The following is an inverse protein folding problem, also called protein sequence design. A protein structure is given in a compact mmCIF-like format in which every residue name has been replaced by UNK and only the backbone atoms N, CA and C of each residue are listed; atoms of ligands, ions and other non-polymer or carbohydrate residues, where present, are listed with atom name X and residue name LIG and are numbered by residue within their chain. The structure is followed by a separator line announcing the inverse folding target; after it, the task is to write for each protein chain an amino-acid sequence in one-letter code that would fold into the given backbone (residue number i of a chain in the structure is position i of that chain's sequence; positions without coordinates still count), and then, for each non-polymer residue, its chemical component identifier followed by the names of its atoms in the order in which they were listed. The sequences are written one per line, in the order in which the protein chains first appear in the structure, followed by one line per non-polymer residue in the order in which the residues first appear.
data_IF_283745266212
#
_entry.id   IF_283745266212
#
_cell.length_a   1.000
_cell.length_b   1.000
_cell.length_c   1.000
_cell.angle_alpha   90.00
_cell.angle_beta   90.00
_cell.angle_gamma   90.00
#
_symmetry.space_group_name_H-M   'P 1'
#
loop_
_entity.id
_entity.type
_entity.pdbx_description
1 polymer ?
#
# COMPACT_ATOMS: atom_id res chain seq x y z
N UNK A 1 -11.47 -25.62 7.78
CA UNK A 1 -10.99 -24.51 8.86
C UNK A 1 -9.70 -23.76 8.32
N UNK A 2 -9.72 -22.64 8.57
CA UNK A 2 -8.42 -22.10 8.00
C UNK A 2 -7.25 -22.14 9.60
N UNK A 3 -6.29 -22.48 9.53
CA UNK A 3 -5.13 -22.35 10.72
C UNK A 3 -5.54 -20.76 11.23
N UNK A 4 -5.29 -21.00 12.59
CA UNK A 4 -5.13 -19.61 13.51
C UNK A 4 -4.59 -18.65 13.37
N UNK A 5 -3.67 -18.83 12.66
CA UNK A 5 -2.26 -17.91 11.86
C UNK A 5 -2.96 -17.16 10.56
N UNK A 6 -3.14 -18.01 9.87
CA UNK A 6 -3.56 -17.47 8.43
C UNK A 6 -5.23 -16.70 8.28
N UNK A 7 -5.98 -17.47 9.47
CA UNK A 7 -7.31 -16.42 9.58
C UNK A 7 -6.85 -14.88 10.32
N UNK A 8 -6.01 -14.51 11.05
CA UNK A 8 -5.76 -13.53 11.47
C UNK A 8 -4.65 -12.68 10.41
N UNK A 9 -3.60 -13.62 9.86
CA UNK A 9 -3.23 -12.51 8.63
C UNK A 9 -4.40 -12.33 7.69
N UNK A 10 -5.38 -12.94 7.30
CA UNK A 10 -6.28 -12.79 6.86
C UNK A 10 -7.13 -11.14 7.23
N UNK A 11 -7.13 -11.33 8.59
CA UNK A 11 -8.33 -10.63 9.16
C UNK A 11 -7.23 -9.48 8.93
N UNK A 12 -6.43 -8.73 9.24
CA UNK A 12 -5.10 -7.94 9.06
C UNK A 12 -5.35 -7.96 7.37
N UNK A 13 -5.20 -8.32 6.89
CA UNK A 13 -5.60 -7.87 5.36
C UNK A 13 -7.16 -7.64 4.55
N UNK A 14 -7.98 -7.83 5.19
CA UNK A 14 -9.18 -7.81 4.92
C UNK A 14 -9.59 -6.40 4.84
N UNK A 15 -9.24 -5.15 5.07
CA UNK A 15 -9.72 -4.22 4.49
C UNK A 15 -8.76 -3.63 3.08
N UNK A 16 -7.78 -4.30 2.75
CA UNK A 16 -7.15 -4.06 1.62
C UNK A 16 -7.60 -4.84 0.53
N UNK A 17 -7.80 -6.14 0.91
CA UNK A 17 -9.11 -7.44 0.26
C UNK A 17 -10.36 -6.63 0.09
N UNK A 18 -11.17 -5.82 0.95
CA UNK A 18 -12.53 -4.98 0.58
C UNK A 18 -12.17 -3.62 -0.16
N UNK A 19 -10.91 -3.16 -0.47
CA UNK A 19 -10.43 -2.19 -1.39
C UNK A 19 -10.70 -2.33 -2.43
N UNK A 20 -9.75 -3.26 -2.70
CA UNK A 20 -9.19 -3.92 -3.96
C UNK A 20 -10.30 -4.54 -4.61
N UNK A 21 -10.92 -5.10 -4.17
CA UNK A 21 -12.40 -5.90 -4.62
C UNK A 21 -13.42 -4.60 -5.35
N UNK A 22 -13.83 -3.81 -4.53
CA UNK A 22 -14.20 -2.56 -4.73
C UNK A 22 -13.60 -1.57 -6.23
N UNK A 23 -12.35 -1.74 -6.27
CA UNK A 23 -11.81 -1.04 -7.57
C UNK A 23 -11.80 -2.25 -8.61
N UNK A 24 -11.81 -3.82 -8.50
CA UNK A 24 -11.94 -4.60 -9.57
C UNK A 24 -12.83 -4.57 -10.19
N UNK A 25 -13.84 -4.51 -9.17
CA UNK A 25 -14.97 -4.38 -9.90
C UNK A 25 -15.78 -5.87 -10.75
N UNK A 26 -14.67 -6.75 -10.39
CA UNK A 26 -14.94 -8.40 -11.17
C UNK A 26 -15.58 -8.88 -9.51
N UNK A 27 -16.62 -9.56 -9.99
CA UNK A 27 -17.69 -10.45 -9.05
C UNK A 27 -16.86 -11.95 -8.63
N UNK A 28 -15.78 -12.24 -9.25
CA UNK A 28 -15.17 -13.77 -9.10
C UNK A 28 -14.38 -13.83 -8.16
N UNK A 29 -13.88 -12.93 -7.47
CA UNK A 29 -13.19 -13.04 -6.25
C UNK A 29 -13.92 -12.38 -5.12
N UNK A 30 -14.09 -12.87 -3.74
CA UNK A 30 -14.67 -12.41 -2.56
C UNK A 30 -13.05 -11.56 -2.22
N UNK A 31 -13.74 -10.40 -1.67
CA UNK A 31 -12.80 -9.76 -0.09
C UNK A 31 -11.93 -10.60 0.28
N UNK A 32 -12.74 -11.53 0.89
CA UNK A 32 -11.90 -12.95 2.11
C UNK A 32 -10.81 -13.35 0.70
N UNK A 33 -10.95 -13.90 -0.93
CA UNK A 33 -10.44 -14.85 -1.41
C UNK A 33 -9.15 -13.82 -2.02
N UNK A 34 -9.25 -12.48 -2.02
CA UNK A 34 -8.26 -11.71 -2.42
C UNK A 34 -7.46 -11.27 -0.86
N UNK A 35 -7.88 -11.13 0.01
CA UNK A 35 -7.21 -11.42 1.72
C UNK A 35 -6.14 -12.13 1.25
N UNK A 36 -6.70 -13.49 1.28
CA UNK A 36 -6.03 -14.59 1.80
C UNK A 36 -5.01 -14.83 0.64
N UNK A 37 -5.34 -14.44 -1.08
CA UNK A 37 -4.25 -14.13 -1.74
C UNK A 37 -2.98 -13.81 -1.71
N UNK A 38 -3.31 -12.62 -1.00
CA UNK A 38 -2.17 -11.16 -0.90
C UNK A 38 -1.96 -11.62 0.65
N UNK A 39 -2.02 -12.74 1.67
CA UNK A 39 -0.86 -13.04 2.69
C UNK A 39 0.26 -12.97 1.97
N UNK A 40 0.63 -14.33 1.04
CA UNK A 40 1.82 -14.71 0.65
C UNK A 40 2.99 -13.40 -0.07
N UNK A 41 2.27 -12.96 -0.83
CA UNK A 41 3.09 -11.61 -1.43
C UNK A 41 3.42 -10.59 -0.27
N UNK A 42 2.35 -10.17 0.73
CA UNK A 42 2.64 -9.25 1.53
C UNK A 42 3.58 -9.97 2.72
N UNK A 43 3.48 -11.51 3.63
CA UNK A 43 4.78 -11.85 3.99
C UNK A 43 6.36 -11.85 3.06
N UNK A 44 6.32 -11.85 1.76
CA UNK A 44 7.54 -11.65 1.26
C UNK A 44 7.84 -10.25 0.83
N UNK A 45 7.41 -9.22 1.04
CA UNK A 45 7.21 -7.99 0.91
C UNK A 45 7.98 -7.83 2.17
N UNK A 46 7.48 -8.06 3.15
CA UNK A 46 7.95 -8.37 4.75
C UNK A 46 9.28 -8.89 5.00
N UNK A 47 9.59 -10.16 4.42
CA UNK A 47 10.92 -10.64 4.49
C UNK A 47 12.07 -9.95 3.54
N UNK A 48 11.66 -9.26 2.26
CA UNK A 48 12.54 -8.78 1.33
C UNK A 48 13.01 -7.13 2.03
N UNK A 49 12.26 -6.48 2.75
CA UNK A 49 11.90 -4.90 3.08
C UNK A 49 13.64 -4.34 2.97
N UNK A 50 14.49 -5.27 3.63
CA UNK A 50 15.77 -4.17 3.73
C UNK A 50 16.56 -3.80 2.25
N UNK A 51 15.74 -4.48 1.21
CA UNK A 51 15.87 -4.75 -0.45
C UNK A 51 15.80 -4.32 -1.28
N UNK A 52 14.55 -3.34 -0.58
CA UNK A 52 13.20 -2.42 -1.42
C UNK A 52 13.72 -1.40 -1.39
N UNK A 53 14.28 -0.53 -2.65
CA UNK A 53 14.65 0.41 -2.86
C UNK A 53 13.40 1.28 -3.59
N UNK A 54 13.32 3.07 -3.36
CA UNK A 54 12.27 3.71 -3.91
C UNK A 54 12.77 3.89 -5.75
N UNK A 55 12.12 2.82 -6.23
CA UNK A 55 12.48 2.76 -7.62
C UNK A 55 10.92 2.11 -8.27
N UNK A 56 10.96 2.25 -10.08
CA UNK A 56 10.13 1.70 -10.51
C UNK A 56 10.21 0.30 -10.46
N UNK A 57 11.16 -0.03 -10.80
CA UNK A 57 11.64 -2.03 -10.75
C UNK A 57 11.22 -2.47 -9.08
N UNK A 58 11.26 -1.75 -8.30
CA UNK A 58 10.82 -2.14 -7.22
C UNK A 58 9.59 -2.46 -6.87
N UNK A 59 9.06 -1.59 -7.22
CA UNK A 59 7.53 -1.36 -7.37
C UNK A 59 6.35 -2.41 -8.20
N UNK A 60 7.20 -2.58 -9.89
CA UNK A 60 6.65 -3.56 -10.44
C UNK A 60 6.84 -5.06 -10.19
N UNK A 61 8.07 -5.36 -9.35
CA UNK A 61 8.14 -7.01 -8.63
C UNK A 61 6.94 -6.96 -7.53
N UNK A 62 6.42 -5.81 -6.87
CA UNK A 62 5.30 -6.18 -6.01
C UNK A 62 4.10 -6.05 -6.92
N UNK A 63 3.90 -4.92 -7.92
CA UNK A 63 2.55 -5.21 -8.82
C UNK A 63 2.40 -6.48 -9.60
N UNK A 64 3.53 -7.42 -10.16
CA UNK A 64 3.56 -8.21 -10.90
C UNK A 64 2.81 -9.85 -9.86
N UNK A 65 3.65 -9.33 -8.72
CA UNK A 65 3.33 -10.52 -7.76
C UNK A 65 1.73 -10.74 -7.69
N UNK A 66 1.24 -9.07 -6.89
CA UNK A 66 -0.21 -9.03 -6.83
C UNK A 66 -1.06 -9.17 -8.05
N UNK A 67 -0.79 -8.91 -8.99
CA UNK A 67 -1.17 -9.06 -10.41
C UNK A 67 -1.59 -10.36 -11.00
N UNK A 68 -0.38 -11.64 -10.90
CA UNK A 68 -0.51 -12.65 -10.62
C UNK A 68 -1.87 -13.46 -9.99
N UNK A 69 -1.22 -12.99 -8.40
CA UNK A 69 -1.86 -13.71 -7.64
C UNK A 69 -4.13 -13.41 -7.38
N UNK A 70 -3.93 -12.38 -8.01
CA UNK A 70 -5.37 -11.54 -8.45
C UNK A 70 -5.88 -11.96 -9.77
N UNK A 71 -5.23 -13.04 -10.34
CA UNK A 71 -5.77 -13.31 -11.90
C UNK A 71 -6.24 -11.57 -13.04
N UNK A 72 -5.09 -10.71 -12.49
CA UNK A 72 -5.58 -9.36 -13.03
C UNK A 72 -4.22 -9.81 -14.60
N UNK A 73 -4.80 -8.68 -15.42
CA UNK A 73 -3.51 -8.39 -16.30
C UNK A 73 -2.54 -7.40 -15.25
N UNK A 74 -1.02 -7.62 -15.67
CA UNK A 74 0.20 -7.18 -15.53
C UNK A 74 -0.18 -5.93 -15.57
N UNK A 75 0.11 -5.06 -14.25
CA UNK A 75 -0.13 -3.54 -14.70
C UNK A 75 1.06 -2.92 -15.10
N UNK A 76 0.83 -1.26 -16.11
CA UNK A 76 1.67 -0.52 -16.61
C UNK A 76 2.09 0.25 -15.46
N UNK A 77 3.67 0.56 -15.41
CA UNK A 77 4.16 1.87 -14.68
C UNK A 77 4.34 2.97 -15.47
N UNK A 78 2.97 4.20 -15.08
CA UNK A 78 3.42 5.41 -16.02
C UNK A 78 4.38 6.15 -15.78
N UNK A 79 4.48 6.99 -16.27
CA UNK A 79 5.22 8.40 -15.96
C UNK A 79 6.17 7.92 -14.71
N UNK A 80 7.23 7.15 -15.43
CA UNK A 80 8.61 6.50 -15.03
C UNK A 80 9.47 7.93 -14.63
N UNK A 81 9.76 8.86 -15.01
CA UNK A 81 10.80 10.37 -15.40
C UNK A 81 10.05 10.84 -14.22
N UNK A 82 8.78 11.29 -13.84
CA UNK A 82 8.23 12.01 -12.72
C UNK A 82 8.29 11.20 -11.35
N UNK A 83 8.44 9.31 -11.52
CA UNK A 83 8.72 8.60 -10.18
C UNK A 83 9.97 8.84 -9.50
N UNK A 84 11.09 8.93 -10.92
CA UNK A 84 12.77 8.49 -10.40
C UNK A 84 13.01 10.15 -10.01
N UNK A 85 12.48 10.98 -10.45
CA UNK A 85 12.50 12.52 -9.90
C UNK A 85 11.94 12.87 -8.46
N UNK A 86 10.86 12.23 -7.90
CA UNK A 86 10.21 11.64 -6.40
C UNK A 86 11.57 11.33 -5.56
N UNK A 87 12.41 10.80 -5.96
CA UNK A 87 13.13 10.14 -5.28
C UNK A 87 14.24 11.10 -5.14
N UNK A 88 15.24 12.13 -6.30
CA UNK A 88 15.71 13.20 -5.76
C UNK A 88 15.43 13.92 -5.10
N UNK A 89 13.73 14.69 -5.33
CA UNK A 89 12.95 15.45 -4.25
C UNK A 89 13.13 14.68 -3.02
N UNK A 90 12.72 13.36 -2.48
CA UNK A 90 12.70 13.21 -1.68
C UNK A 90 14.21 13.49 -0.52
N UNK A 91 15.54 12.82 -1.03
CA UNK A 91 16.57 13.16 -0.72
C UNK A 91 16.88 14.44 -0.79
N UNK A 92 17.08 15.65 -1.44
CA UNK A 92 16.04 17.19 -1.19
C UNK A 92 15.87 17.87 0.10
N UNK A 93 14.43 16.84 0.03
CA UNK A 93 13.86 17.56 0.85
C UNK A 93 14.24 16.62 2.73
N UNK A 94 15.42 16.67 2.56
CA UNK A 94 15.68 16.27 4.43
C UNK A 94 15.81 14.35 4.19
N UNK A 95 15.23 13.97 3.20
CA UNK A 95 15.02 12.23 3.50
C UNK A 95 13.97 11.83 4.34
N UNK A 96 13.80 10.25 4.03
CA UNK A 96 12.66 10.10 4.25
C UNK A 96 12.55 9.64 6.09
N UNK A 97 13.78 9.87 7.05
CA UNK A 97 14.29 9.88 8.37
C UNK A 97 13.68 11.26 9.07
N UNK A 98 13.24 12.31 8.36
CA UNK A 98 12.95 13.84 8.72
C UNK A 98 11.48 13.28 8.94
N UNK A 99 10.78 13.16 7.77
CA UNK A 99 9.91 13.03 7.66
C UNK A 99 8.80 11.78 7.38
N UNK A 100 8.66 11.13 8.25
CA UNK A 100 8.21 9.62 7.25
C UNK A 100 6.94 9.44 7.09
N UNK A 101 6.17 10.37 7.87
CA UNK A 101 4.70 9.86 7.23
C UNK A 101 4.05 11.24 5.94
N UNK A 102 5.24 11.96 5.75
CA UNK A 102 4.29 12.67 4.73
C UNK A 102 5.02 11.76 3.70
N UNK A 103 6.66 11.30 3.38
CA UNK A 103 6.87 10.64 2.51
C UNK A 103 6.00 9.25 2.03
N UNK A 104 5.78 9.06 2.90
CA UNK A 104 4.84 7.75 3.00
C UNK A 104 3.62 7.97 2.08
N UNK A 105 3.03 8.93 2.56
CA UNK A 105 2.35 9.92 2.08
C UNK A 105 1.72 9.24 0.44
N UNK A 106 2.90 10.49 0.02
CA UNK A 106 3.51 11.03 -1.39
C UNK A 106 4.10 9.48 -2.21
N UNK A 107 4.42 8.67 -1.39
CA UNK A 107 4.86 7.25 -1.79
C UNK A 107 3.32 6.11 -2.40
N UNK A 108 2.60 6.15 -1.34
CA UNK A 108 1.04 5.84 -1.43
C UNK A 108 0.30 6.57 -2.31
N UNK A 109 0.42 7.45 -2.34
CA UNK A 109 -0.21 8.79 -3.29
C UNK A 109 0.05 8.50 -4.79
N UNK A 110 1.31 9.06 -4.84
CA UNK A 110 1.67 8.66 -6.51
C UNK A 110 1.35 7.64 -7.18
N UNK A 111 1.89 6.35 -6.68
CA UNK A 111 1.27 5.07 -6.93
C UNK A 111 -0.29 4.86 -7.29
N UNK A 112 -0.60 4.98 -5.97
CA UNK A 112 -2.27 4.87 -6.50
C UNK A 112 -2.94 5.20 -7.54
N UNK A 113 -2.55 6.81 -7.61
CA UNK A 113 -3.42 7.95 -8.31
C UNK A 113 -3.11 7.77 -9.27
N UNK A 114 -1.58 7.78 -9.59
CA UNK A 114 -0.71 8.27 -11.04
C UNK A 114 -0.09 7.24 -11.65
N UNK A 115 1.17 6.79 -10.78
CA UNK A 115 1.50 5.72 -11.59
C UNK A 115 1.62 4.25 -11.67
N UNK A 116 0.50 3.60 -11.35
CA UNK A 116 0.16 2.20 -11.48
C UNK A 116 -1.76 2.27 -12.21
N UNK A 117 -1.77 1.44 -13.26
CA UNK A 117 -3.29 1.07 -13.86
C UNK A 117 -3.31 0.23 -13.46
N UNK A 118 -3.16 -0.95 -13.14
CA UNK A 118 -3.91 -1.85 -12.38
C UNK A 118 -3.71 -2.47 -11.06
N UNK A 119 -4.01 -2.87 -9.59
CA UNK A 119 -3.95 -3.30 -8.44
C UNK A 119 -3.21 -2.19 -7.45
N UNK A 120 -3.42 -1.28 -7.88
CA UNK A 120 -2.93 -0.13 -7.35
C UNK A 120 -2.82 0.04 -5.80
N UNK A 121 -3.99 -0.41 -5.42
CA UNK A 121 -4.31 -0.22 -3.88
C UNK A 121 -3.12 -1.12 -2.82
N UNK A 122 -3.51 -2.55 -3.16
CA UNK A 122 -2.88 -3.68 -2.54
C UNK A 122 -1.03 -3.07 -2.85
N UNK A 123 -0.68 -2.70 -3.98
CA UNK A 123 0.61 -2.53 -4.39
C UNK A 123 1.41 -1.19 -3.87
N UNK A 124 0.29 -0.24 -3.96
CA UNK A 124 0.89 1.23 -3.30
C UNK A 124 1.02 0.39 -1.56
N UNK A 125 0.17 -0.08 -0.88
CA UNK A 125 -0.08 -0.36 0.58
C UNK A 125 1.24 -1.09 0.80
N UNK A 126 1.61 -2.02 -0.22
CA UNK A 126 2.71 -3.36 0.21
C UNK A 126 4.23 -2.51 0.00
N UNK A 127 4.22 -1.71 -0.95
CA UNK A 127 5.47 -0.52 -1.28
C UNK A 127 5.93 0.34 -0.16
N UNK A 128 4.66 0.82 0.30
CA UNK A 128 4.79 1.71 1.42
C UNK A 128 5.44 1.06 2.70
N UNK A 129 4.91 -0.17 3.09
CA UNK A 129 4.73 -1.07 4.38
C UNK A 129 6.60 -1.62 4.37
N UNK A 130 7.11 -1.95 2.92
CA UNK A 130 8.36 -2.18 2.49
C UNK A 130 9.33 -0.94 2.80
N UNK A 131 9.50 0.21 2.41
CA UNK A 131 10.15 1.32 2.84
C UNK A 131 9.87 1.53 4.29
N UNK A 132 8.82 1.65 4.85
CA UNK A 132 8.51 1.72 6.36
C UNK A 132 9.38 0.86 7.29
N UNK A 133 9.47 -0.67 6.78
CA UNK A 133 9.94 -1.71 7.12
C UNK A 133 11.81 -1.04 7.22
N UNK A 134 12.02 -0.90 6.14
CA UNK A 134 13.60 -0.77 5.72
C UNK A 134 13.96 0.34 6.69
N UNK A 135 13.30 1.65 6.83
CA UNK A 135 13.68 2.44 7.62
C UNK A 135 13.15 2.51 9.36
N UNK A 136 12.83 1.28 9.53
CA UNK A 136 13.02 0.81 11.00
C UNK A 136 11.16 1.45 11.55
N UNK A 137 10.82 1.73 11.07
CA UNK A 137 8.79 2.59 11.06
C UNK A 137 7.97 1.40 10.62
N UNK A 138 7.30 1.49 11.80
CA UNK A 138 5.83 0.98 11.79
C UNK A 138 5.06 1.06 10.98
N UNK A 139 4.47 -0.18 10.03
CA UNK A 139 4.19 -0.65 9.21
C UNK A 139 2.77 0.11 9.11
N UNK A 140 1.81 0.09 8.27
CA UNK A 140 0.46 1.12 7.37
C UNK A 140 -0.06 -0.22 8.73
N UNK A 141 -1.10 0.32 8.99
CA UNK A 141 -2.30 -0.29 9.66
C UNK A 141 -3.96 0.12 9.61
N UNK A 142 -4.70 -0.36 8.74
CA UNK A 142 -5.89 -0.36 8.71
C UNK A 142 -6.97 -1.37 9.43
N UNK A 143 -7.77 -1.04 10.26
CA UNK A 143 -8.89 -1.42 11.30
C UNK A 143 -10.31 -1.95 10.10
N UNK A 144 -10.81 -3.19 9.83
CA UNK A 144 -12.10 -2.68 9.37
C UNK A 144 -13.60 -1.39 9.77
N UNK A 145 -13.33 -1.09 11.04
CA UNK A 145 -13.86 0.07 11.68
C UNK A 145 -13.77 1.24 10.87
N UNK A 146 -12.60 1.51 10.85
CA UNK A 146 -12.10 2.44 9.72
C UNK A 146 -12.20 2.83 8.67
N UNK A 147 -12.33 1.56 7.74
CA UNK A 147 -12.56 1.55 6.00
C UNK A 147 -13.38 2.69 6.00
N UNK A 148 -14.38 3.17 6.20
CA UNK A 148 -15.50 4.04 5.85
C UNK A 148 -15.20 5.85 5.76
N UNK A 149 -13.94 6.11 7.01
CA UNK A 149 -13.36 7.03 7.18
C UNK A 149 -12.19 6.86 5.36
N UNK A 150 -11.28 5.73 6.19
CA UNK A 150 -10.12 5.86 5.08
C UNK A 150 -10.65 5.74 3.65
N UNK A 151 -11.82 5.16 3.29
CA UNK A 151 -12.18 5.42 1.70
C UNK A 151 -12.88 7.01 1.23
N UNK A 152 -13.41 7.50 2.46
CA UNK A 152 -13.76 8.76 2.36
C UNK A 152 -12.41 9.78 1.99
N UNK A 153 -11.61 9.46 2.88
CA UNK A 153 -10.38 10.50 3.26
C UNK A 153 -9.90 9.94 1.69
N UNK A 154 -9.38 8.95 1.06
CA UNK A 154 -8.71 8.50 -0.02
C UNK A 154 -9.69 9.18 -1.20
N UNK A 155 -10.91 9.40 -1.25
CA UNK A 155 -11.84 9.73 -2.12
C UNK A 155 -11.61 11.03 -2.63
N UNK A 156 -11.26 12.06 -1.36
CA UNK A 156 -10.88 13.12 -1.30
C UNK A 156 -9.79 13.40 -1.69
N UNK A 157 -9.07 12.64 -1.94
CA UNK A 157 -7.23 12.75 -2.30
C UNK A 157 -7.31 12.94 -3.89
N UNK A 158 -5.67 13.32 -3.98
CA UNK A 158 -5.44 13.31 -5.21
C UNK A 158 -3.68 12.69 -5.20
N UNK A 159 -3.37 12.49 -6.75
CA UNK A 159 -1.66 12.77 -6.39
C UNK A 159 -1.35 13.98 -6.25
N UNK A 160 0.40 13.93 -5.52
CA UNK A 160 0.86 15.10 -4.87
C UNK A 160 1.39 16.28 -5.64
N UNK A 161 0.56 16.63 -6.31
CA UNK A 161 0.52 17.36 -7.02
C UNK A 161 0.59 19.04 -6.58
N UNK A 162 0.24 19.40 -5.52
CA UNK A 162 -0.12 20.21 -4.61
C UNK A 162 -0.13 20.26 -2.98
N UNK A 163 0.28 20.82 -2.11
CA UNK A 163 0.34 20.22 -0.70
C UNK A 163 -1.38 20.57 -0.30
N UNK A 164 -2.13 19.29 -0.17
CA UNK A 164 -3.21 19.15 0.75
C UNK A 164 -4.08 18.20 -0.05
N UNK A 165 -3.62 17.69 -1.39
CA UNK A 165 -4.20 16.59 -2.08
C UNK A 165 -3.62 15.25 -1.38
N UNK A 166 -2.57 14.98 -0.70
CA UNK A 166 -2.12 14.01 -0.71
C UNK A 166 -3.21 13.26 0.57
N UNK A 167 -2.74 12.04 0.22
CA UNK A 167 -3.87 11.05 1.64
C UNK A 167 -2.43 10.29 2.19
N UNK A 168 -2.42 10.35 3.24
CA UNK A 168 -1.98 10.03 4.63
C UNK A 168 -2.72 8.60 5.45
N UNK A 169 -1.88 7.45 4.75
CA UNK A 169 -2.71 6.34 5.05
C UNK A 169 -1.89 6.25 6.62
N UNK A 170 -0.79 6.50 7.13
CA UNK A 170 -0.15 6.62 8.39
C UNK A 170 -1.14 7.39 9.55
N UNK A 171 -2.24 8.22 9.12
CA UNK A 171 -3.36 8.49 10.04
C UNK A 171 -3.98 7.95 10.87
N UNK A 172 -4.26 6.22 9.95
CA UNK A 172 -4.79 5.31 10.43
C UNK A 172 -4.17 4.52 10.69
N UNK A 173 -4.44 4.15 12.75
CA UNK A 173 -3.37 3.28 13.46
C UNK A 173 -4.48 2.77 14.63
N UNK A 174 -4.21 1.35 14.84
CA UNK A 174 -4.90 0.87 15.85
C UNK A 174 -4.86 1.19 17.00
N UNK A 175 -5.91 1.78 17.79
CA UNK A 175 -6.03 2.11 18.76
C UNK A 175 -5.57 1.08 19.71
N UNK A 176 -4.16 1.63 20.48
CA UNK A 176 -4.00 0.65 21.13
C UNK A 176 -4.39 0.87 22.51
N UNK A 177 -5.60 -0.10 22.66
CA UNK A 177 -6.11 -0.47 23.88
C UNK A 177 -5.44 -0.26 24.89
N UNK A 178 -5.35 1.00 25.72
CA UNK A 178 -4.28 1.17 26.93
C UNK A 178 -5.05 0.74 27.76
N UNK A 179 -4.83 -0.69 28.04
CA UNK A 179 -5.38 -1.59 28.63
C UNK A 179 -4.88 -1.53 30.51
N UNK A 180 -5.73 -1.21 31.30
CA UNK A 180 -5.69 -1.31 32.40
C UNK A 180 -5.14 -0.70 33.43
#
# INVERSE_FOLDING_TARGET
MLPAKTRRRRDELLPIGLVEHHLLGDRALSSYDIAERLIPIHDAVIESADSVAIDSKSVMIINNSVTDALGQPVGEFVRIEDWDSLNEMIEDCGGFTEDPAHIAGWLFSSLYWDNLTACRFATAWFFTDAILINHRMPMLELQNKDIGGFLSALSGSGPPILDGQTFFPTQYKRETVSGG
#
